data_IF_804863027977
#
_entry.id   IF_804863027977
#
_cell.length_a   1.000
_cell.length_b   1.000
_cell.length_c   1.000
_cell.angle_alpha   90.00
_cell.angle_beta   90.00
_cell.angle_gamma   90.00
#
_symmetry.space_group_name_H-M   'P 1'
#
loop_
_entity.id
_entity.type
_entity.pdbx_description
1 polymer ?
#
# COMPACT_ATOMS: atom_id res chain seq x y z
N UNK A 1 8.11 4.58 11.09
CA UNK A 1 8.42 3.96 9.70
C UNK A 1 8.88 2.62 10.14
N UNK A 2 8.10 1.53 9.64
CA UNK A 2 8.52 0.41 10.02
C UNK A 2 10.06 -0.39 9.13
N UNK A 3 10.75 -0.82 10.05
CA UNK A 3 12.12 -0.89 9.61
C UNK A 3 12.27 -2.65 9.01
N UNK A 4 11.00 -3.09 8.62
CA UNK A 4 11.17 -4.16 7.74
C UNK A 4 10.65 -3.59 6.33
N UNK A 5 10.04 -2.74 6.16
CA UNK A 5 10.01 -2.16 4.44
C UNK A 5 11.49 -1.23 4.13
N UNK A 6 12.23 -2.07 3.50
CA UNK A 6 13.76 -1.97 2.89
C UNK A 6 13.73 -1.06 1.61
N UNK A 7 11.95 -0.80 0.81
CA UNK A 7 11.87 -0.71 -0.47
C UNK A 7 11.46 0.93 -0.18
N UNK A 8 12.36 2.01 -0.86
CA UNK A 8 11.67 3.44 -0.27
C UNK A 8 9.85 3.54 -0.95
N UNK A 9 9.55 2.80 -1.65
CA UNK A 9 8.38 2.81 -2.65
C UNK A 9 7.55 2.14 -1.82
N UNK A 10 7.34 0.84 -0.83
CA UNK A 10 7.23 0.49 -0.33
C UNK A 10 6.69 1.60 1.29
N UNK A 11 7.44 2.18 1.68
CA UNK A 11 7.68 3.30 2.84
C UNK A 11 6.77 4.34 2.15
N UNK A 12 6.81 4.73 1.26
CA UNK A 12 5.73 5.84 0.05
C UNK A 12 3.62 5.12 0.52
N UNK A 13 3.85 4.10 0.05
CA UNK A 13 2.44 3.52 0.07
C UNK A 13 2.10 3.67 1.49
N UNK A 14 2.91 2.75 2.53
CA UNK A 14 2.69 2.97 3.83
C UNK A 14 2.64 4.22 4.14
N UNK A 15 3.00 5.27 4.14
CA UNK A 15 2.39 6.63 4.71
C UNK A 15 1.18 6.97 4.16
N UNK A 16 1.19 6.82 2.51
CA UNK A 16 -0.38 7.64 2.19
C UNK A 16 -1.15 6.72 2.85
N UNK A 17 -1.27 5.37 2.96
CA UNK A 17 -2.25 4.20 3.78
C UNK A 17 -2.51 4.72 5.05
N UNK A 18 -1.03 4.85 6.14
CA UNK A 18 -1.48 5.12 7.08
C UNK A 18 -1.95 6.58 7.42
N UNK A 19 -1.93 7.83 6.43
CA UNK A 19 -2.98 9.14 6.35
C UNK A 19 -4.45 8.94 5.90
N UNK A 20 -4.27 8.24 4.97
CA UNK A 20 -5.59 8.26 4.30
C UNK A 20 -6.29 6.89 5.09
N UNK A 21 -6.33 6.30 5.76
CA UNK A 21 -6.94 5.10 6.24
C UNK A 21 -7.10 3.89 5.18
N UNK A 22 -7.58 4.41 3.76
CA UNK A 22 -8.52 3.17 2.79
C UNK A 22 -7.91 4.03 1.68
N UNK A 23 -7.54 3.56 0.55
CA UNK A 23 -7.92 4.00 -1.01
C UNK A 23 -8.47 2.98 -2.03
N UNK A 24 -8.44 3.09 -2.86
CA UNK A 24 -8.49 2.20 -4.07
C UNK A 24 -7.09 1.52 -4.88
N UNK A 25 -6.77 0.93 -5.07
CA UNK A 25 -5.71 0.57 -6.02
C UNK A 25 -5.09 1.41 -6.94
N UNK A 26 -6.47 1.68 -7.82
CA UNK A 26 -6.31 2.64 -8.67
C UNK A 26 -5.82 3.95 -8.72
N UNK A 27 -6.47 4.86 -7.51
CA UNK A 27 -6.96 5.87 -6.37
C UNK A 27 -4.81 5.89 -5.96
N UNK A 28 -4.59 4.75 -5.35
CA UNK A 28 -3.12 4.58 -4.98
C UNK A 28 -2.40 4.97 -6.14
N UNK A 29 -1.91 4.60 -7.26
CA UNK A 29 -1.20 4.39 -8.53
C UNK A 29 -1.70 5.44 -8.91
N UNK A 30 -3.04 6.56 -8.89
CA UNK A 30 -2.45 7.55 -9.53
C UNK A 30 -2.30 8.66 -8.45
N UNK A 31 -2.52 8.56 -7.62
CA UNK A 31 -1.96 9.53 -6.33
C UNK A 31 -0.60 9.62 -6.12
N UNK A 32 0.43 8.46 -6.07
CA UNK A 32 1.80 8.18 -5.91
C UNK A 32 2.52 7.73 -7.19
N UNK A 33 2.15 7.96 -8.23
CA UNK A 33 2.82 8.01 -9.50
C UNK A 33 3.64 6.78 -10.06
N UNK A 34 2.59 5.57 -9.15
CA UNK A 34 3.45 4.14 -9.30
C UNK A 34 2.33 3.21 -9.90
N UNK A 35 3.80 2.70 -11.24
CA UNK A 35 3.06 1.41 -11.86
C UNK A 35 1.98 0.45 -11.08
N UNK A 36 0.88 0.55 -11.87
CA UNK A 36 0.10 -0.75 -10.71
C UNK A 36 0.94 -2.21 -10.72
N UNK A 37 1.46 -2.38 -11.13
CA UNK A 37 2.63 -3.62 -11.54
C UNK A 37 3.42 -3.79 -10.37
N UNK A 38 4.26 -2.36 -9.83
CA UNK A 38 4.92 -2.65 -8.69
C UNK A 38 4.24 -2.28 -7.74
N UNK A 39 3.16 -1.54 -7.86
CA UNK A 39 2.19 -1.40 -6.34
C UNK A 39 1.60 -2.77 -6.25
N UNK A 40 1.39 -3.82 -7.04
CA UNK A 40 0.69 -4.59 -6.86
C UNK A 40 2.14 -5.56 -6.03
N UNK A 41 3.25 -5.88 -6.41
CA UNK A 41 4.53 -6.17 -5.54
C UNK A 41 4.36 -5.79 -4.01
N UNK A 42 4.38 -4.03 -4.09
CA UNK A 42 4.45 -3.01 -2.52
C UNK A 42 3.04 -3.94 -1.74
N UNK A 43 1.87 -4.25 -2.31
CA UNK A 43 0.65 -4.15 -1.72
C UNK A 43 0.99 -5.55 -1.09
N UNK A 44 1.23 -6.64 -2.16
CA UNK A 44 1.25 -8.13 -1.33
C UNK A 44 2.56 -7.80 -0.18
N UNK A 45 3.46 -7.22 -0.30
CA UNK A 45 4.64 -7.17 0.79
C UNK A 45 4.44 -6.57 2.07
N UNK A 46 2.86 -5.52 1.84
CA UNK A 46 2.55 -4.70 3.11
C UNK A 46 1.20 -5.52 3.55
N UNK A 47 0.59 -6.51 2.94
CA UNK A 47 -0.56 -7.09 3.62
C UNK A 47 0.35 -8.58 3.80
N UNK A 48 1.50 -9.17 3.44
CA UNK A 48 2.09 -10.35 4.28
C UNK A 48 2.62 -10.10 5.69
N UNK A 49 3.55 -8.34 5.53
CA UNK A 49 3.57 -7.97 6.90
C UNK A 49 2.64 -7.26 7.90
N UNK A 50 1.31 -7.43 7.43
CA UNK A 50 -0.37 -7.18 8.46
C UNK A 50 -0.21 -5.55 8.13
N UNK A 51 0.45 -5.17 7.72
CA UNK A 51 0.54 -3.40 7.26
C UNK A 51 -1.07 -2.85 7.28
N UNK A 52 -1.48 -3.42 6.03
CA UNK A 52 -3.08 -3.64 4.67
C UNK A 52 -3.77 -4.21 4.83
N UNK A 53 -4.35 -4.73 4.64
CA UNK A 53 -6.08 -5.65 4.27
C UNK A 53 -6.62 -5.29 2.87
N UNK A 54 -6.18 -5.77 1.98
CA UNK A 54 -7.09 -6.02 0.76
C UNK A 54 -8.49 -6.89 0.49
N UNK A 55 -9.49 -6.08 -0.12
CA UNK A 55 -10.68 -6.83 -0.82
C UNK A 55 -10.49 -7.22 -2.35
N UNK A 56 -11.68 -8.35 -1.92
CA UNK A 56 -12.08 -8.30 -4.20
C UNK A 56 -12.37 -7.24 -4.40
N UNK A 57 -12.80 -6.15 -4.45
CA UNK A 57 -12.95 -4.78 -4.54
C UNK A 57 -11.99 -3.94 -5.25
N UNK A 58 -10.63 -4.16 -4.83
CA UNK A 58 -9.36 -3.80 -5.22
C UNK A 58 -9.31 -2.14 -4.07
N UNK A 59 -10.09 -2.70 -2.72
CA UNK A 59 -9.90 -1.25 -1.87
C UNK A 59 -8.67 -1.90 -1.36
N UNK A 60 -8.08 -0.97 -0.59
CA UNK A 60 -6.95 -1.55 0.28
C UNK A 60 -7.04 -0.63 1.38
N UNK A 61 -7.22 -1.33 2.69
CA UNK A 61 -7.02 -0.63 3.78
C UNK A 61 -6.05 -0.59 5.06
N UNK A 62 -5.69 0.45 5.60
CA UNK A 62 -4.11 0.34 6.34
C UNK A 62 -5.17 -0.64 7.68
N UNK A 63 -4.58 -1.73 8.04
CA UNK A 63 -4.35 -2.23 9.31
C UNK A 63 -4.10 -1.80 10.32
N UNK A 64 -4.42 -1.64 11.56
CA UNK A 64 -4.37 -1.16 12.39
C UNK A 64 -4.03 -1.67 13.93
#
# INVERSE_FOLDING_TARGET
MPTALESTQAKLVYVYLEREREATVDGLASALDVPKLGLFTVLSTLEAAGYVERNAARMVRFAN
#
